data_IF_357114790147
#
_entry.id   IF_357114790147
#
_cell.length_a   1.000
_cell.length_b   1.000
_cell.length_c   1.000
_cell.angle_alpha   90.00
_cell.angle_beta   90.00
_cell.angle_gamma   90.00
#
_symmetry.space_group_name_H-M   'P 1'
#
loop_
_entity.id
_entity.type
_entity.pdbx_description
1 polymer ?
#
# COMPACT_ATOMS: atom_id res chain seq x y z
N UNK A 1 -8.23 -17.20 9.68
CA UNK A 1 -7.63 -17.27 11.23
C UNK A 1 -8.50 -16.67 12.27
N UNK A 2 -8.51 -16.87 13.58
CA UNK A 2 -9.05 -15.99 14.85
C UNK A 2 -7.76 -15.74 15.57
N UNK A 3 -7.75 -14.38 15.55
CA UNK A 3 -6.36 -13.99 16.61
C UNK A 3 -6.66 -12.78 17.54
N UNK A 4 -6.08 -12.84 18.69
CA UNK A 4 -6.43 -11.65 19.75
C UNK A 4 -4.40 -10.93 19.31
N UNK A 5 -4.81 -9.34 19.59
CA UNK A 5 -3.59 -8.73 19.58
C UNK A 5 -3.61 -7.52 20.27
N UNK A 6 -2.89 -7.55 20.82
CA UNK A 6 -2.71 -5.96 21.79
C UNK A 6 -1.91 -5.00 20.98
N UNK A 7 -2.57 -3.72 20.59
CA UNK A 7 -2.57 -2.68 20.11
C UNK A 7 -2.44 -1.56 20.53
N UNK A 8 -1.44 -0.56 20.42
CA UNK A 8 -1.55 0.39 20.99
C UNK A 8 -2.71 1.45 20.51
N UNK A 9 -3.53 1.87 21.21
CA UNK A 9 -4.68 2.82 21.44
C UNK A 9 -4.74 3.99 20.79
N UNK A 10 -3.50 4.90 20.62
CA UNK A 10 -3.21 6.78 19.97
C UNK A 10 -3.05 6.10 18.36
N UNK A 11 -2.24 4.89 18.70
CA UNK A 11 -1.60 4.52 16.70
C UNK A 11 -3.04 3.97 16.29
N UNK A 12 -3.58 3.52 16.85
CA UNK A 12 -5.62 2.89 16.23
C UNK A 12 -6.28 3.96 15.90
N UNK A 13 -6.27 5.15 16.64
CA UNK A 13 -6.77 6.26 16.44
C UNK A 13 -6.67 7.13 15.68
N UNK A 14 -5.01 7.04 15.62
CA UNK A 14 -4.20 8.30 14.39
C UNK A 14 -4.61 7.28 12.86
N UNK A 15 -4.39 6.10 12.67
CA UNK A 15 -4.73 4.96 11.98
C UNK A 15 -6.10 5.35 11.14
N UNK A 16 -7.30 5.11 12.43
CA UNK A 16 -8.71 5.49 12.11
C UNK A 16 -9.24 6.98 11.20
N UNK A 17 -8.31 7.90 11.87
CA UNK A 17 -8.82 9.55 11.63
C UNK A 17 -8.22 9.54 9.68
N UNK A 18 -6.68 8.89 9.33
CA UNK A 18 -6.37 9.15 8.41
C UNK A 18 -7.12 8.23 7.47
N UNK A 19 -6.93 7.09 7.92
CA UNK A 19 -7.78 6.39 6.68
C UNK A 19 -9.75 6.22 6.61
N UNK A 20 -10.15 6.35 7.81
CA UNK A 20 -11.69 6.55 7.98
C UNK A 20 -12.08 4.95 8.32
N UNK A 21 -11.24 4.18 7.93
CA UNK A 21 -11.70 2.98 8.45
C UNK A 21 -12.21 2.41 10.15
N UNK A 22 -13.15 2.33 10.36
CA UNK A 22 -13.68 2.58 11.91
C UNK A 22 -13.84 1.11 12.39
N UNK A 23 -13.76 -0.06 11.21
CA UNK A 23 -14.10 -1.42 11.99
C UNK A 23 -12.36 -1.80 12.55
N UNK A 24 -11.87 -1.90 13.47
CA UNK A 24 -10.51 -3.01 13.83
C UNK A 24 -10.29 -3.27 12.43
N UNK A 25 -10.96 -5.07 11.87
CA UNK A 25 -10.44 -6.24 11.46
C UNK A 25 -10.23 -5.94 10.01
N UNK A 26 -10.88 -4.68 9.73
CA UNK A 26 -10.53 -4.21 8.41
C UNK A 26 -9.23 -3.47 8.08
N UNK A 27 -9.15 -2.51 9.24
CA UNK A 27 -7.83 -1.69 9.45
C UNK A 27 -7.03 -2.50 9.41
N UNK A 28 -6.90 -3.96 10.44
CA UNK A 28 -5.45 -4.63 10.60
C UNK A 28 -5.13 -5.23 9.32
N UNK A 29 -6.32 -5.64 8.26
CA UNK A 29 -6.05 -6.04 7.35
C UNK A 29 -5.32 -5.16 6.10
N UNK A 30 -5.82 -3.98 6.15
CA UNK A 30 -5.23 -2.78 5.08
C UNK A 30 -4.07 -2.41 5.72
N UNK A 31 -3.41 -2.34 6.83
CA UNK A 31 -2.65 -2.38 7.26
C UNK A 31 -1.57 -3.61 6.60
N UNK A 32 -2.27 -4.87 6.84
CA UNK A 32 -0.63 -5.95 6.51
C UNK A 32 -0.69 -5.63 4.91
N UNK A 33 -1.93 -5.16 4.40
CA UNK A 33 -1.72 -4.75 2.89
C UNK A 33 -0.82 -4.31 2.07
N UNK A 34 -0.82 -2.68 2.78
CA UNK A 34 -0.08 -1.82 2.86
C UNK A 34 1.46 -1.80 3.13
N UNK A 35 1.82 -2.74 4.16
CA UNK A 35 3.24 -3.32 4.78
C UNK A 35 3.71 -4.11 3.40
N UNK A 36 2.71 -5.28 2.61
CA UNK A 36 3.39 -6.26 2.04
C UNK A 36 3.60 -5.09 0.73
N UNK A 37 2.50 -4.14 0.04
CA UNK A 37 2.95 -3.49 -0.80
C UNK A 37 4.27 -2.56 -0.92
N UNK A 38 4.02 -2.22 -0.19
CA UNK A 38 5.86 -1.00 0.22
C UNK A 38 6.71 -2.06 0.16
N UNK A 39 6.86 -3.24 0.79
CA UNK A 39 8.24 -4.05 0.59
C UNK A 39 7.80 -4.18 -1.07
N UNK A 40 6.99 -4.80 -1.49
CA UNK A 40 6.63 -5.32 -2.50
C UNK A 40 7.37 -4.20 -3.80
N UNK A 41 6.87 -2.70 -3.49
CA UNK A 41 7.49 -2.13 -4.52
C UNK A 41 9.12 -1.79 -4.36
N UNK A 42 9.49 -1.66 -2.93
CA UNK A 42 11.17 -1.68 -2.70
C UNK A 42 11.82 -2.89 -3.69
N UNK A 43 11.42 -3.56 -3.35
CA UNK A 43 11.92 -5.10 -4.26
C UNK A 43 11.72 -4.96 -5.76
N UNK A 44 10.97 -4.21 -6.34
CA UNK A 44 10.64 -3.87 -7.63
C UNK A 44 11.83 -2.82 -8.09
N UNK A 45 11.77 -2.15 -7.24
CA UNK A 45 12.92 -0.55 -7.50
C UNK A 45 14.17 -2.00 -7.55
N UNK A 46 14.45 -2.42 -6.92
CA UNK A 46 15.85 -2.95 -6.46
C UNK A 46 16.08 -4.14 -7.57
N UNK A 47 15.00 -4.53 -7.92
CA UNK A 47 14.88 -5.48 -9.50
C UNK A 47 15.44 -3.90 -10.86
N UNK A 48 15.32 -2.94 -10.56
CA UNK A 48 15.83 -2.00 -11.59
C UNK A 48 15.48 -2.18 -13.06
N UNK A 49 14.63 -2.71 -13.12
CA UNK A 49 14.31 -3.05 -14.87
C UNK A 49 14.27 -4.11 -15.51
N UNK A 50 14.81 -5.42 -14.51
CA UNK A 50 15.68 -6.53 -15.12
C UNK A 50 14.78 -7.25 -15.50
N UNK A 51 13.65 -6.42 -16.21
CA UNK A 51 12.75 -6.93 -17.59
C UNK A 51 13.68 -6.16 -18.84
N UNK A 52 14.76 -6.62 -19.81
CA UNK A 52 15.47 -5.75 -20.65
C UNK A 52 14.05 -5.63 -21.88
N UNK A 53 12.83 -6.10 -21.75
CA UNK A 53 11.57 -6.02 -22.90
C UNK A 53 10.66 -5.56 -22.05
N UNK A 54 11.02 -4.90 -20.84
CA UNK A 54 10.12 -3.68 -20.33
C UNK A 54 10.22 -2.52 -21.10
N UNK A 55 8.66 -2.14 -22.03
CA UNK A 55 8.69 -0.90 -22.77
C UNK A 55 7.60 0.27 -22.29
N UNK A 56 7.87 1.19 -21.85
CA UNK A 56 7.07 2.51 -21.36
C UNK A 56 5.66 2.57 -22.06
N UNK A 57 4.85 2.64 -21.09
CA UNK A 57 3.25 2.70 -21.83
C UNK A 57 3.43 4.03 -22.63
N UNK A 58 2.51 4.81 -23.69
CA UNK A 58 2.52 5.59 -24.04
C UNK A 58 2.14 7.14 -23.27
N UNK A 59 2.79 7.95 -22.73
CA UNK A 59 2.53 9.21 -22.33
C UNK A 59 0.98 9.37 -22.74
N UNK A 60 -0.11 9.88 -21.53
CA UNK A 60 -1.00 10.35 -22.32
C UNK A 60 -0.90 11.99 -22.28
N UNK A 61 -0.64 12.76 -23.62
CA UNK A 61 -0.50 14.02 -23.21
C UNK A 61 -1.97 14.23 -23.51
N UNK A 62 -2.49 15.18 -23.02
CA UNK A 62 -3.99 16.05 -23.61
C UNK A 62 -3.64 16.74 -24.10
N UNK A 63 -4.99 16.56 -25.40
CA UNK A 63 -4.67 17.32 -26.35
C UNK A 63 -4.06 18.99 -26.08
N UNK A 64 -3.37 19.46 -26.74
CA UNK A 64 -3.26 21.13 -26.61
C UNK A 64 -4.15 21.55 -27.03
N UNK A 65 -5.01 22.63 -26.52
CA UNK A 65 -6.01 23.73 -27.57
C UNK A 65 -5.53 24.29 -28.72
#
# INVERSE_FOLDING_TARGET
MRTTVTLDAELVEKAQAYTGITERSTLLREALAALIQREAARRAIKLGGSDPKATVAPRRRSPTA
#
